data_IF_199450791312
#
_entry.id   IF_199450791312
#
_cell.length_a   1.000
_cell.length_b   1.000
_cell.length_c   1.000
_cell.angle_alpha   90.00
_cell.angle_beta   90.00
_cell.angle_gamma   90.00
#
_symmetry.space_group_name_H-M   'P 1'
#
loop_
_entity.id
_entity.type
_entity.pdbx_description
1 polymer ?
#
# COMPACT_ATOMS: atom_id res chain seq x y z
N UNK A 1 18.25 13.92 -53.23
CA UNK A 1 17.46 12.68 -52.35
C UNK A 1 18.36 12.72 -50.90
N UNK A 2 19.84 12.43 -50.90
CA UNK A 2 20.34 12.48 -49.67
C UNK A 2 20.47 13.93 -48.81
N UNK A 3 19.94 14.69 -48.54
CA UNK A 3 19.21 15.96 -47.55
C UNK A 3 17.93 15.80 -46.89
N UNK A 4 17.53 14.78 -47.97
CA UNK A 4 16.34 14.59 -47.02
C UNK A 4 16.34 13.52 -46.32
N UNK A 5 17.11 12.91 -46.67
CA UNK A 5 17.56 11.20 -45.92
C UNK A 5 18.46 11.71 -44.60
N UNK A 6 19.53 12.68 -44.84
CA UNK A 6 19.98 13.22 -43.70
C UNK A 6 19.21 14.31 -42.71
N UNK A 7 18.33 14.62 -42.64
CA UNK A 7 16.94 15.86 -41.96
C UNK A 7 16.52 14.89 -41.77
N UNK A 8 15.83 13.80 -42.07
CA UNK A 8 15.06 12.73 -41.28
C UNK A 8 15.45 11.73 -40.19
N UNK A 9 17.08 11.10 -40.53
CA UNK A 9 17.87 10.82 -39.34
C UNK A 9 18.40 11.64 -38.51
N UNK A 10 18.29 13.06 -38.54
CA UNK A 10 18.67 13.94 -37.72
C UNK A 10 17.45 14.36 -36.75
N UNK A 11 16.50 14.72 -37.11
CA UNK A 11 15.02 14.37 -36.93
C UNK A 11 14.68 13.38 -35.95
N UNK A 12 14.94 11.87 -36.23
CA UNK A 12 14.93 11.03 -35.30
C UNK A 12 16.02 10.56 -34.35
N UNK A 13 17.27 11.30 -34.41
CA UNK A 13 17.75 11.31 -33.32
C UNK A 13 17.72 12.44 -32.56
N UNK A 14 17.29 13.65 -32.48
CA UNK A 14 16.75 14.88 -32.04
C UNK A 14 15.39 14.40 -31.27
N UNK A 15 14.44 13.24 -31.91
CA UNK A 15 13.07 13.21 -30.91
C UNK A 15 13.51 11.94 -29.68
N UNK A 16 14.52 11.06 -30.41
CA UNK A 16 14.92 10.10 -29.38
C UNK A 16 15.67 10.58 -28.49
N UNK A 17 16.50 11.31 -28.06
CA UNK A 17 17.47 12.48 -27.57
C UNK A 17 16.20 13.09 -26.69
N UNK A 18 15.39 13.67 -26.75
CA UNK A 18 14.26 14.28 -26.26
C UNK A 18 13.63 13.34 -24.78
N UNK A 19 13.17 12.53 -25.64
CA UNK A 19 12.56 11.29 -24.89
C UNK A 19 13.51 10.83 -24.07
N UNK A 20 14.64 10.25 -24.29
CA UNK A 20 15.62 10.29 -22.74
C UNK A 20 15.75 11.11 -21.73
N UNK A 21 16.00 12.24 -22.26
CA UNK A 21 15.84 13.19 -21.47
C UNK A 21 14.57 13.43 -20.70
N UNK A 22 13.51 13.11 -21.19
CA UNK A 22 12.57 13.24 -20.62
C UNK A 22 11.88 12.14 -19.46
N UNK A 23 12.66 10.65 -19.95
CA UNK A 23 12.80 9.96 -19.10
C UNK A 23 13.68 9.90 -18.06
N UNK A 24 14.24 10.45 -18.34
CA UNK A 24 15.63 10.94 -16.78
C UNK A 24 14.67 11.83 -16.12
N UNK A 25 14.38 12.52 -16.15
CA UNK A 25 13.42 13.72 -16.15
C UNK A 25 12.51 13.02 -14.80
N UNK A 26 11.74 12.39 -15.43
CA UNK A 26 10.71 11.05 -14.23
C UNK A 26 11.18 10.49 -13.42
N UNK A 27 12.54 9.84 -13.53
CA UNK A 27 13.24 8.93 -12.95
C UNK A 27 13.34 10.21 -11.43
N UNK A 28 14.53 10.85 -12.09
CA UNK A 28 14.78 11.85 -10.83
C UNK A 28 14.11 12.55 -10.19
N UNK A 29 12.72 12.72 -10.35
CA UNK A 29 11.39 13.39 -9.84
C UNK A 29 10.65 12.23 -8.82
N UNK A 30 11.01 11.23 -9.16
CA UNK A 30 10.04 9.96 -8.73
C UNK A 30 11.24 8.98 -7.24
N UNK A 31 12.54 9.48 -8.03
CA UNK A 31 13.26 8.30 -6.99
C UNK A 31 12.85 8.44 -5.79
N UNK A 32 12.90 9.79 -4.94
CA UNK A 32 12.61 10.00 -3.72
C UNK A 32 11.55 9.90 -3.20
N UNK A 33 10.55 9.29 -4.24
CA UNK A 33 8.98 9.16 -3.81
C UNK A 33 8.32 8.03 -3.07
N UNK A 34 9.75 7.04 -4.05
CA UNK A 34 9.35 5.49 -3.42
C UNK A 34 9.38 5.12 -1.92
N UNK A 35 7.55 4.58 -2.11
CA UNK A 35 7.39 4.44 -0.32
C UNK A 35 5.73 5.18 -0.09
N UNK A 36 5.98 6.23 -1.33
CA UNK A 36 4.47 6.94 -1.07
C UNK A 36 3.64 6.93 -2.34
N UNK A 37 2.63 7.13 -1.27
CA UNK A 37 1.04 6.85 -2.44
C UNK A 37 0.84 7.87 -3.46
N UNK A 38 0.99 7.37 -4.85
CA UNK A 38 0.57 8.40 -6.15
C UNK A 38 -0.60 8.22 -6.83
N UNK A 39 -1.05 9.24 -7.30
CA UNK A 39 -2.07 9.33 -7.48
C UNK A 39 -2.24 9.54 -9.64
N UNK A 40 -2.87 8.72 -10.48
CA UNK A 40 -3.17 8.85 -11.59
C UNK A 40 -4.59 9.00 -12.48
N UNK A 41 -4.83 8.89 -13.29
CA UNK A 41 -5.83 8.05 -14.48
C UNK A 41 -5.31 6.93 -15.18
N UNK A 42 -6.07 5.82 -14.84
CA UNK A 42 -5.87 4.78 -16.37
C UNK A 42 -6.14 5.42 -16.94
N UNK A 43 -4.96 4.91 -18.14
CA UNK A 43 -4.56 5.07 -19.97
C UNK A 43 -5.04 3.92 -20.40
N UNK A 44 -4.78 3.25 -20.31
CA UNK A 44 -5.03 1.62 -20.88
C UNK A 44 -4.35 0.32 -19.71
N UNK A 45 -5.73 -0.03 -20.19
CA UNK A 45 -6.42 -1.49 -19.08
C UNK A 45 -5.86 -2.92 -20.21
N UNK A 46 -4.92 -3.80 -19.99
CA UNK A 46 -4.55 -4.52 -20.54
C UNK A 46 -4.73 -6.35 -19.43
N UNK A 47 -5.06 -7.48 -19.79
CA UNK A 47 -4.95 -8.48 -19.55
C UNK A 47 -3.80 -8.51 -17.88
N UNK A 48 -3.15 -8.05 -17.84
CA UNK A 48 -1.67 -8.13 -17.22
C UNK A 48 -1.55 -7.35 -16.63
N UNK A 49 -1.79 -5.67 -17.00
CA UNK A 49 -1.62 -4.88 -16.06
C UNK A 49 -2.25 -3.29 -16.78
N UNK A 50 -2.45 -2.43 -15.81
CA UNK A 50 -2.98 -0.95 -16.06
C UNK A 50 -1.66 -0.35 -16.08
N UNK A 51 -1.92 0.54 -17.40
CA UNK A 51 -0.67 1.80 -17.24
C UNK A 51 -1.93 3.01 -16.90
N UNK A 52 -1.00 3.68 -16.01
CA UNK A 52 -1.52 5.03 -15.10
C UNK A 52 -0.88 5.90 -15.74
N UNK A 53 -1.28 7.27 -15.85
CA UNK A 53 -1.33 8.67 -16.30
C UNK A 53 -0.70 9.52 -14.75
N UNK A 54 0.15 9.50 -14.56
CA UNK A 54 0.40 10.30 -13.52
C UNK A 54 0.60 11.83 -13.73
N UNK A 55 0.44 12.11 -14.84
CA UNK A 55 0.77 13.54 -14.74
C UNK A 55 2.13 13.77 -16.27
N UNK A 56 2.74 15.21 -16.52
CA UNK A 56 4.19 15.45 -16.62
C UNK A 56 4.37 14.40 -17.32
N UNK A 57 4.16 13.25 -18.27
CA UNK A 57 5.05 12.55 -19.35
C UNK A 57 5.32 10.89 -18.09
N UNK A 58 4.78 11.15 -17.08
CA UNK A 58 5.15 10.12 -15.93
C UNK A 58 3.84 8.79 -16.53
N UNK A 59 4.27 7.93 -16.67
CA UNK A 59 3.38 6.67 -16.88
C UNK A 59 4.00 5.74 -15.87
N UNK A 60 3.13 4.85 -15.20
CA UNK A 60 2.89 3.67 -14.11
C UNK A 60 2.69 2.42 -14.72
N UNK A 61 3.30 1.53 -14.32
CA UNK A 61 2.37 0.40 -14.19
C UNK A 61 1.83 -0.65 -13.13
N UNK A 62 0.75 -0.87 -13.20
CA UNK A 62 -0.01 -1.73 -12.08
C UNK A 62 -0.44 -3.09 -12.64
N UNK A 63 0.91 -4.42 -12.35
CA UNK A 63 0.63 -5.69 -12.29
C UNK A 63 -0.14 -6.26 -12.24
N UNK A 64 -0.77 -6.99 -12.98
CA UNK A 64 -2.24 -7.81 -11.99
C UNK A 64 -1.95 -8.09 -10.80
N UNK A 65 -0.97 -9.02 -10.74
CA UNK A 65 -0.53 -9.57 -9.79
C UNK A 65 -0.84 -8.58 -8.26
N UNK A 66 -0.25 -7.55 -8.43
CA UNK A 66 -0.76 -6.40 -7.01
C UNK A 66 -1.84 -5.87 -7.31
N UNK A 67 -2.93 -6.17 -8.17
CA UNK A 67 -4.33 -5.66 -7.84
C UNK A 67 -5.12 -6.10 -6.78
N UNK A 68 -5.80 -5.51 -6.03
CA UNK A 68 -6.78 -5.98 -5.08
C UNK A 68 -7.88 -6.85 -5.53
N UNK A 69 -7.72 -8.28 -5.27
CA UNK A 69 -8.57 -9.37 -5.65
C UNK A 69 -9.91 -8.39 -5.53
N UNK A 70 -10.38 -9.00 -7.12
CA UNK A 70 -11.77 -8.38 -7.49
C UNK A 70 -11.90 -7.23 -7.99
N UNK A 71 -10.65 -6.21 -7.87
CA UNK A 71 -10.26 -4.73 -8.35
C UNK A 71 -10.38 -5.01 -10.20
N UNK A 72 -11.41 -4.44 -10.48
CA UNK A 72 -11.05 -3.65 -11.97
C UNK A 72 -11.54 -2.39 -12.46
N UNK A 73 -10.34 -2.34 -13.40
CA UNK A 73 -10.41 -0.90 -13.69
C UNK A 73 -10.51 -0.62 -15.17
N UNK A 74 -11.08 0.55 -14.98
CA UNK A 74 -11.62 0.73 -16.66
C UNK A 74 -10.98 2.29 -17.20
N UNK A 75 -10.62 2.32 -18.70
CA UNK A 75 -9.57 3.75 -19.03
C UNK A 75 -10.56 4.96 -18.39
N UNK A 76 -9.59 6.05 -18.00
CA UNK A 76 -10.57 6.97 -17.13
C UNK A 76 -10.46 7.10 -15.74
N UNK A 77 -10.84 6.14 -15.46
CA UNK A 77 -10.78 5.69 -13.70
C UNK A 77 -9.87 6.13 -12.97
N UNK A 78 -9.62 7.12 -12.06
CA UNK A 78 -8.68 7.49 -11.01
C UNK A 78 -8.29 6.35 -10.01
N UNK A 79 -6.96 5.78 -10.14
CA UNK A 79 -6.25 5.24 -9.10
C UNK A 79 -5.33 5.48 -8.52
N UNK A 80 -5.26 5.13 -7.37
CA UNK A 80 -4.15 5.27 -6.25
C UNK A 80 -3.51 4.29 -5.95
N UNK A 81 -2.07 4.09 -6.20
CA UNK A 81 -1.38 3.02 -5.43
C UNK A 81 0.32 3.58 -4.98
N UNK A 82 0.69 2.86 -4.12
CA UNK A 82 2.28 3.12 -3.89
C UNK A 82 3.23 2.72 -5.05
N UNK A 83 4.18 3.77 -5.12
CA UNK A 83 5.12 3.75 -5.56
C UNK A 83 5.93 2.72 -5.14
N UNK A 84 6.57 1.58 -5.63
CA UNK A 84 7.31 0.54 -4.90
C UNK A 84 8.72 0.69 -5.95
N UNK A 85 9.04 1.05 -6.72
CA UNK A 85 10.17 1.01 -7.81
C UNK A 85 10.20 2.06 -8.90
N UNK A 86 11.21 2.57 -9.10
CA UNK A 86 11.57 3.50 -10.57
C UNK A 86 12.59 2.56 -10.85
N UNK A 87 12.46 2.35 -12.34
CA UNK A 87 13.08 1.06 -13.20
C UNK A 87 13.35 2.01 -14.46
N UNK A 88 14.60 2.36 -14.31
CA UNK A 88 15.19 3.49 -15.08
C UNK A 88 15.22 3.15 -16.32
N UNK A 89 16.07 1.64 -16.61
CA UNK A 89 16.14 1.48 -17.85
C UNK A 89 14.82 0.53 -18.73
N UNK A 90 13.44 0.62 -17.97
CA UNK A 90 12.55 0.22 -18.31
C UNK A 90 12.07 -0.06 -19.95
N UNK A 91 11.61 -0.38 -20.89
CA UNK A 91 11.27 0.07 -22.22
C UNK A 91 9.86 0.28 -22.63
N UNK A 92 9.05 0.49 -21.15
CA UNK A 92 8.02 0.92 -21.37
C UNK A 92 7.52 1.94 -20.03
N UNK A 93 6.80 1.84 -19.22
CA UNK A 93 6.25 2.88 -17.77
C UNK A 93 7.52 2.23 -17.14
N UNK A 94 8.29 3.43 -16.32
CA UNK A 94 9.12 3.63 -15.82
C UNK A 94 9.11 3.23 -14.54
N UNK A 95 7.53 3.76 -13.34
CA UNK A 95 7.19 3.88 -12.46
C UNK A 95 6.37 2.45 -11.70
N UNK A 96 6.86 1.68 -10.88
CA UNK A 96 5.85 0.05 -10.74
C UNK A 96 5.38 0.40 -9.35
N UNK A 97 3.93 0.19 -9.21
CA UNK A 97 2.53 0.80 -8.31
C UNK A 97 2.63 -0.82 -7.77
N UNK A 98 1.83 -0.80 -6.72
CA UNK A 98 0.55 -1.89 -5.89
C UNK A 98 -0.11 -1.48 -5.03
N UNK A 99 -1.17 -2.34 -4.85
CA UNK A 99 -2.56 -1.71 -4.62
C UNK A 99 -2.44 -3.08 -2.77
N UNK A 100 -1.49 -3.71 -3.28
CA UNK A 100 -1.31 -4.86 -2.10
C UNK A 100 -0.22 -4.83 -1.56
N UNK A 101 0.53 -4.03 -0.91
CA UNK A 101 1.59 -4.20 -0.42
C UNK A 101 0.95 -3.48 1.40
N UNK A 102 1.35 -3.91 2.43
CA UNK A 102 0.98 -3.51 3.56
C UNK A 102 1.25 -1.81 4.07
N UNK A 103 2.38 -1.03 3.17
CA UNK A 103 2.33 -0.04 2.88
C UNK A 103 1.90 0.51 2.06
N UNK A 104 0.66 0.25 1.87
CA UNK A 104 -0.44 1.05 0.82
C UNK A 104 -1.32 1.17 2.27
N UNK A 105 -1.86 0.54 2.89
CA UNK A 105 -2.58 0.71 4.41
C UNK A 105 -1.85 1.80 5.85
N UNK A 106 -0.92 1.74 5.56
CA UNK A 106 0.35 2.20 6.10
C UNK A 106 0.25 4.03 5.80
N UNK A 107 0.39 4.41 4.68
CA UNK A 107 0.06 5.53 3.79
C UNK A 107 -1.39 5.95 3.59
N UNK A 108 -2.27 5.08 3.11
CA UNK A 108 -3.80 5.39 3.40
C UNK A 108 -3.63 6.04 4.96
N UNK A 109 -3.30 5.21 6.26
CA UNK A 109 -3.77 5.81 7.57
C UNK A 109 -2.95 7.17 7.51
N UNK A 110 -1.93 7.31 7.22
CA UNK A 110 -1.15 8.79 7.25
C UNK A 110 -2.18 9.51 7.32
N UNK A 111 -2.75 9.77 5.67
CA UNK A 111 -3.40 10.60 4.93
C UNK A 111 -5.22 10.86 6.19
N UNK A 112 -5.00 10.00 6.41
CA UNK A 112 -6.68 9.83 7.22
C UNK A 112 -6.16 10.23 8.66
N UNK A 113 -5.31 10.24 9.27
CA UNK A 113 -5.09 9.95 10.40
C UNK A 113 -3.92 11.06 10.80
N UNK A 114 -4.07 12.47 11.33
CA UNK A 114 -3.25 13.37 11.58
C UNK A 114 -2.68 13.37 12.40
N UNK A 115 -2.69 12.12 13.50
CA UNK A 115 -1.65 11.96 14.91
C UNK A 115 -0.50 11.15 14.15
N UNK A 116 -0.98 10.77 13.47
CA UNK A 116 0.04 9.42 12.36
C UNK A 116 0.83 10.40 12.02
N UNK A 117 0.61 11.24 10.94
CA UNK A 117 1.30 12.14 10.07
C UNK A 117 2.13 12.91 11.17
N UNK A 118 1.50 13.73 11.74
CA UNK A 118 2.33 14.49 13.09
C UNK A 118 3.73 13.51 13.94
N UNK A 119 3.63 11.79 13.79
CA UNK A 119 4.13 11.20 14.81
C UNK A 119 3.74 11.67 16.17
N UNK A 120 2.56 11.72 16.38
CA UNK A 120 2.00 10.92 17.74
C UNK A 120 1.58 9.72 18.02
N UNK A 121 1.59 9.27 16.70
CA UNK A 121 0.65 8.10 16.68
C UNK A 121 1.70 7.33 15.65
N UNK A 122 2.18 6.30 16.31
CA UNK A 122 2.88 5.49 15.51
C UNK A 122 2.55 4.07 14.87
N UNK A 123 2.47 3.80 13.45
CA UNK A 123 2.42 2.51 12.93
C UNK A 123 3.45 1.31 12.90
N UNK A 124 3.56 0.48 14.04
CA UNK A 124 4.43 -0.71 14.56
C UNK A 124 4.56 -1.77 14.01
N UNK A 125 3.17 -2.09 13.22
CA UNK A 125 3.00 -3.51 12.71
C UNK A 125 1.90 -3.11 11.64
N UNK A 126 2.18 -3.93 10.63
CA UNK A 126 0.88 -4.27 9.75
C UNK A 126 1.20 -5.29 8.74
N UNK A 127 0.18 -5.78 8.87
CA UNK A 127 -0.50 -7.33 8.41
C UNK A 127 -1.64 -7.34 7.31
N UNK A 128 -1.47 -7.81 6.02
CA UNK A 128 -2.61 -7.33 4.97
C UNK A 128 -3.05 -8.96 4.53
N UNK A 129 -4.28 -9.45 4.72
CA UNK A 129 -4.50 -10.14 3.48
C UNK A 129 -5.72 -9.46 2.33
N UNK A 130 -5.42 -8.65 1.46
CA UNK A 130 -5.23 -7.71 0.11
C UNK A 130 -6.87 -8.35 0.46
N UNK A 131 -7.57 -7.36 -0.14
CA UNK A 131 -9.54 -7.30 -0.30
C UNK A 131 -10.03 -7.88 1.09
N UNK A 132 -9.46 -8.70 1.63
CA UNK A 132 -10.27 -9.23 2.54
C UNK A 132 -10.02 -8.73 4.24
N UNK A 133 -8.81 -8.67 4.50
CA UNK A 133 -8.72 -8.54 6.12
C UNK A 133 -7.25 -7.90 6.54
N UNK A 134 -6.87 -6.68 6.78
CA UNK A 134 -6.08 -6.09 7.81
C UNK A 134 -5.65 -6.15 9.27
N UNK A 135 -4.72 -6.00 9.79
CA UNK A 135 -4.59 -5.30 11.20
C UNK A 135 -3.36 -4.30 11.06
N UNK A 136 -3.28 -3.05 11.67
CA UNK A 136 -2.57 -2.17 11.69
C UNK A 136 -2.21 -2.57 13.48
N UNK A 137 -1.14 -2.48 14.22
CA UNK A 137 -0.69 -2.24 15.69
C UNK A 137 0.07 -0.93 15.92
N UNK A 138 -0.70 0.05 16.68
CA UNK A 138 -0.24 1.48 17.03
C UNK A 138 -0.21 1.71 18.53
N UNK A 139 0.87 2.77 18.32
CA UNK A 139 1.00 3.05 19.74
C UNK A 139 1.35 4.55 19.90
N UNK A 140 1.34 5.29 20.73
CA UNK A 140 1.49 6.89 21.38
C UNK A 140 2.28 6.87 22.17
N UNK A 141 2.66 8.32 21.49
CA UNK A 141 3.69 8.55 22.89
C UNK A 141 3.49 9.61 23.75
N UNK A 142 1.63 9.70 23.37
CA UNK A 142 1.10 10.76 24.63
C UNK A 142 0.34 10.19 24.89
N UNK A 143 0.60 9.68 26.38
CA UNK A 143 -0.50 9.39 27.41
C UNK A 143 -2.28 9.75 27.56
N UNK A 144 -2.69 10.87 26.93
CA UNK A 144 -2.99 11.61 26.75
C UNK A 144 -4.53 11.33 25.31
N UNK A 145 -3.77 10.44 24.51
CA UNK A 145 -4.41 10.14 23.22
C UNK A 145 -4.54 8.36 23.04
N UNK A 146 -5.96 8.30 22.78
CA UNK A 146 -6.41 6.57 22.98
C UNK A 146 -5.90 6.53 21.09
N UNK A 147 -4.65 5.97 20.84
CA UNK A 147 -4.11 5.79 19.74
C UNK A 147 -5.31 4.70 18.56
N UNK A 148 -6.14 3.75 19.14
CA UNK A 148 -6.64 3.14 18.49
C UNK A 148 -8.11 3.66 18.44
N UNK A 149 -8.24 4.38 19.14
CA UNK A 149 -9.93 5.39 19.19
C UNK A 149 -9.29 6.57 17.57
N UNK A 150 -7.96 7.20 18.13
CA UNK A 150 -7.98 7.69 16.81
C UNK A 150 -7.98 7.56 15.44
N UNK A 151 -7.35 6.33 15.11
CA UNK A 151 -7.29 5.52 14.45
C UNK A 151 -8.71 5.22 13.29
N UNK A 152 -9.17 4.60 14.34
CA UNK A 152 -10.72 4.26 14.10
C UNK A 152 -11.48 5.82 13.72
N UNK A 153 -11.40 6.65 14.50
CA UNK A 153 -12.22 7.88 14.23
C UNK A 153 -13.57 7.92 14.64
N UNK A 154 -14.60 8.96 14.70
CA UNK A 154 -15.97 9.15 15.15
C UNK A 154 -16.60 8.51 14.65
N UNK A 155 -17.33 7.51 15.25
CA UNK A 155 -18.39 6.63 13.83
C UNK A 155 -17.42 5.53 12.87
N UNK A 156 -16.46 5.13 13.11
CA UNK A 156 -15.63 4.39 12.37
C UNK A 156 -15.09 5.44 11.40
N UNK A 157 -15.05 6.46 11.37
CA UNK A 157 -15.24 7.52 9.51
C UNK A 157 -13.95 7.56 9.02
N UNK A 158 -12.51 7.65 10.00
CA UNK A 158 -11.26 6.95 9.44
C UNK A 158 -11.08 5.86 8.85
N UNK A 159 -11.65 4.86 9.55
CA UNK A 159 -11.25 3.23 9.29
C UNK A 159 -12.18 3.19 8.04
N UNK A 160 -13.04 3.63 8.04
CA UNK A 160 -14.30 3.12 7.21
C UNK A 160 -13.79 4.01 5.48
N UNK A 161 -13.19 5.36 5.69
CA UNK A 161 -12.31 5.69 4.52
C UNK A 161 -11.25 4.58 3.85
N UNK A 162 -10.39 4.56 4.37
CA UNK A 162 -9.09 3.78 4.69
C UNK A 162 -9.88 2.18 3.19
N UNK A 163 -11.29 1.71 4.48
CA UNK A 163 -11.55 -0.01 3.59
C UNK A 163 -12.01 0.52 2.68
N UNK A 164 -13.20 1.50 2.64
CA UNK A 164 -13.56 1.90 1.14
C UNK A 164 -12.59 1.92 0.00
N UNK A 165 -11.07 2.39 0.02
CA UNK A 165 -10.28 2.75 -0.95
C UNK A 165 -9.66 1.24 -1.18
N UNK A 166 -9.99 0.23 -0.12
CA UNK A 166 -9.34 -0.83 -0.23
C UNK A 166 -10.49 -2.14 -0.70
N UNK A 167 -11.41 -1.39 -1.49
CA UNK A 167 -12.25 -2.32 -2.00
C UNK A 167 -12.98 -3.38 -0.34
N UNK A 168 -13.52 -2.04 -0.07
CA UNK A 168 -13.70 -3.13 1.30
C UNK A 168 -13.09 -4.05 2.15
N UNK A 169 -11.93 -3.90 2.28
CA UNK A 169 -11.29 -4.75 2.80
C UNK A 169 -11.35 -4.38 4.76
N UNK A 170 -11.64 -5.53 5.40
CA UNK A 170 -11.90 -4.96 6.70
C UNK A 170 -11.04 -5.20 7.70
N UNK A 171 -10.26 -4.01 8.64
CA UNK A 171 -9.48 -3.47 8.91
C UNK A 171 -9.54 -3.33 10.77
N UNK A 172 -8.57 -4.05 11.48
CA UNK A 172 -8.71 -3.83 12.82
C UNK A 172 -7.32 -2.83 13.13
N UNK A 173 -7.67 -2.45 13.90
CA UNK A 173 -6.82 -1.67 14.68
C UNK A 173 -6.30 -2.17 16.19
N UNK A 174 -4.59 -2.67 16.38
CA UNK A 174 -4.52 -3.28 17.45
C UNK A 174 -3.75 -2.27 18.24
N UNK A 175 -3.72 -2.51 19.54
CA UNK A 175 -2.74 -1.97 20.74
C UNK A 175 -1.50 -2.33 20.34
N UNK A 176 -0.74 -1.63 19.98
CA UNK A 176 1.29 -2.23 20.26
C UNK A 176 1.28 -2.40 21.61
N UNK A 177 2.10 -3.86 21.62
CA UNK A 177 2.55 -3.87 23.30
C UNK A 177 4.39 -4.50 23.27
N UNK A 178 5.22 -4.34 23.89
CA UNK A 178 6.65 -4.91 23.97
C UNK A 178 6.36 -6.58 24.26
N UNK A 179 5.61 -6.51 24.97
CA UNK A 179 5.30 -7.90 25.14
C UNK A 179 4.77 -8.66 23.60
N UNK A 180 5.17 -9.54 23.17
CA UNK A 180 4.74 -10.29 21.93
C UNK A 180 3.35 -11.05 22.18
N UNK A 181 3.65 -11.76 23.53
CA UNK A 181 2.04 -12.40 23.82
C UNK A 181 1.37 -11.80 24.46
N UNK A 182 1.18 -10.00 24.56
CA UNK A 182 0.37 -9.15 25.01
C UNK A 182 0.02 -8.76 23.45
N UNK A 183 1.07 -8.54 22.36
CA UNK A 183 0.30 -8.10 21.16
C UNK A 183 -0.09 -9.31 20.47
N UNK A 184 0.19 -10.41 20.82
CA UNK A 184 -0.74 -11.77 19.87
C UNK A 184 -2.20 -11.51 20.99
N UNK A 185 -2.17 -11.49 21.52
CA UNK A 185 -3.49 -11.29 22.62
C UNK A 185 -4.39 -10.27 22.20
N UNK A 186 -3.74 -8.70 21.48
CA UNK A 186 -4.33 -7.68 21.55
C UNK A 186 -4.55 -7.99 19.84
N UNK A 187 -3.99 -8.25 18.94
CA UNK A 187 -4.66 -8.95 17.67
C UNK A 187 -5.18 -10.00 17.77
N UNK A 188 -5.52 -11.01 18.24
CA UNK A 188 -7.02 -12.41 18.47
C UNK A 188 -8.02 -11.77 18.60
N UNK A 189 -8.18 -10.57 19.19
CA UNK A 189 -9.60 -9.97 20.08
C UNK A 189 -10.37 -10.03 18.22
N UNK A 190 -11.68 -10.07 18.61
CA UNK A 190 -12.38 -10.08 20.31
C UNK A 190 -12.28 -11.68 20.11
N UNK A 191 -11.56 -12.56 20.19
CA UNK A 191 -11.31 -13.76 20.50
C UNK A 191 -10.09 -13.96 21.72
N UNK A 192 -10.92 -14.49 22.82
CA UNK A 192 -10.33 -14.93 23.92
C UNK A 192 -9.22 -15.64 24.17
N UNK A 193 -7.89 -15.49 24.49
CA UNK A 193 -7.03 -15.80 24.74
C UNK A 193 -6.99 -16.52 25.72
N UNK A 194 -6.57 -18.48 26.09
CA UNK A 194 -6.74 -19.24 27.54
C UNK A 194 -5.16 -19.13 27.63
N UNK A 195 -4.30 -19.22 26.72
CA UNK A 195 -3.01 -19.40 27.42
C UNK A 195 -1.91 -19.28 25.76
N UNK A 196 -0.85 -18.83 25.72
CA UNK A 196 0.07 -18.53 24.84
C UNK A 196 1.77 -19.43 25.32
N UNK A 197 2.10 -20.04 24.65
CA UNK A 197 3.54 -20.29 24.66
C UNK A 197 3.88 -19.97 23.39
N UNK A 198 5.37 -19.35 23.72
CA UNK A 198 6.53 -18.55 22.63
C UNK A 198 7.61 -19.40 22.52
N UNK A 199 7.84 -19.91 21.51
CA UNK A 199 8.76 -20.70 21.31
C UNK A 199 9.86 -19.82 20.36
N UNK A 200 10.67 -19.21 20.87
CA UNK A 200 12.02 -18.19 20.74
C UNK A 200 12.90 -18.68 19.50
N UNK A 201 13.35 -19.70 19.37
CA UNK A 201 14.48 -20.35 18.61
C UNK A 201 13.61 -20.80 17.07
N UNK A 202 12.71 -21.55 17.37
CA UNK A 202 11.34 -21.63 16.01
C UNK A 202 10.68 -20.33 15.57
N UNK A 203 10.66 -19.35 16.28
CA UNK A 203 10.47 -17.69 16.22
C UNK A 203 8.55 -18.43 15.96
N UNK A 204 7.85 -19.24 16.82
CA UNK A 204 6.60 -20.02 16.85
C UNK A 204 5.82 -18.87 18.14
N UNK A 205 4.62 -19.21 17.91
CA UNK A 205 3.89 -18.92 19.03
C UNK A 205 2.54 -19.99 19.10
N UNK A 206 2.41 -21.07 20.09
CA UNK A 206 1.22 -21.66 19.85
C UNK A 206 -0.05 -20.69 21.48
N UNK A 207 -1.16 -20.69 21.02
CA UNK A 207 -2.37 -19.78 21.24
C UNK A 207 -3.37 -20.89 21.52
N UNK A 208 -3.62 -21.05 22.75
CA UNK A 208 -5.23 -21.86 22.93
C UNK A 208 -6.26 -20.66 23.07
N UNK A 209 -7.08 -21.16 22.72
CA UNK A 209 -8.48 -20.67 22.39
C UNK A 209 -9.72 -21.17 22.90
N UNK A 210 -10.60 -20.72 23.47
CA UNK A 210 -11.65 -21.94 23.98
C UNK A 210 -12.55 -21.93 22.51
N UNK A 211 -13.09 -23.20 23.06
CA UNK A 211 -14.00 -23.96 21.35
C UNK A 211 -15.24 -23.31 21.29
N UNK A 212 -15.45 -22.61 21.84
CA UNK A 212 -16.47 -20.79 21.17
C UNK A 212 -15.63 -19.76 20.30
N UNK A 213 -14.53 -19.79 20.89
CA UNK A 213 -13.50 -18.99 19.95
C UNK A 213 -12.63 -18.84 18.52
N UNK A 214 -12.64 -20.15 18.58
CA UNK A 214 -12.14 -21.22 17.47
C UNK A 214 -12.05 -20.75 16.33
N UNK A 215 -13.70 -20.41 15.92
CA UNK A 215 -13.74 -20.39 14.40
C UNK A 215 -13.75 -18.66 14.37
N UNK A 216 -13.36 -17.75 15.80
CA UNK A 216 -12.86 -16.41 15.63
C UNK A 216 -11.38 -16.28 15.32
N UNK A 217 -11.08 -17.32 16.16
CA UNK A 217 -9.03 -17.34 16.34
C UNK A 217 -9.03 -17.47 14.78
N UNK A 218 -9.45 -18.45 13.78
CA UNK A 218 -8.74 -18.79 12.91
C UNK A 218 -8.88 -17.93 11.54
N UNK A 219 -10.34 -17.71 11.41
CA UNK A 219 -10.94 -16.55 10.69
C UNK A 219 -11.19 -17.27 9.86
N UNK A 220 -10.48 -17.12 8.44
CA UNK A 220 -10.50 -17.84 7.05
C UNK A 220 -9.54 -18.73 6.81
N UNK A 221 -8.40 -18.80 7.41
CA UNK A 221 -7.42 -19.87 7.36
C UNK A 221 -6.22 -19.24 6.77
#
# INVERSE_FOLDING_TARGET
EFGRIAAQAAKQVIVQKVREAERAQVVDAYRSRVGELVKGQVKKVTREAVIVDLGSNAEAILPREVWIPRENFRVGDLLRGLLEEVRPEARGPQLALSRTSPDVLVELFKIEVPEIADGVIEILGCARDPGSRAKIAVKTNDGRIDPVGACVGMRGSRVQAVSNELGNERIDIVPWDDNLAQLAINAMAPAEVISIVLDEETKSMDIAVSEENLAQAIGRG
#
